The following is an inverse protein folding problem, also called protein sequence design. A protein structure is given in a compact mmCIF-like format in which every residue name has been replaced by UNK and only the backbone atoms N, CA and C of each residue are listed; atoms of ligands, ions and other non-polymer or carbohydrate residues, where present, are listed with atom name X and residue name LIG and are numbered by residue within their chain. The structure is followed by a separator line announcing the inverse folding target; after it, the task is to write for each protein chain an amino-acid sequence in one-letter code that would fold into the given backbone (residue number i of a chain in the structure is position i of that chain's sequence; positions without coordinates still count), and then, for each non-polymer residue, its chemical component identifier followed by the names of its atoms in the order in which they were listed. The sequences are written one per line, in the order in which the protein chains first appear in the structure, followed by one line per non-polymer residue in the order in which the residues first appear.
data_IF_288139616479
#
_entry.id   IF_288139616479
#
_cell.length_a   1.000
_cell.length_b   1.000
_cell.length_c   1.000
_cell.angle_alpha   90.00
_cell.angle_beta   90.00
_cell.angle_gamma   90.00
#
_symmetry.space_group_name_H-M   'P 1'
#
loop_
_entity.id
_entity.type
_entity.pdbx_description
1 polymer ?
#
# COMPACT_ATOMS: atom_id res chain seq x y z
N UNK A 1 16.14 -1.99 -12.26
CA UNK A 1 16.28 -3.42 -11.15
C UNK A 1 17.51 -2.94 -10.68
N UNK A 2 17.75 -2.98 -9.31
CA UNK A 2 18.77 -2.19 -8.56
C UNK A 2 19.91 -3.13 -8.53
N UNK A 3 20.91 -2.86 -8.65
CA UNK A 3 22.21 -3.72 -8.76
C UNK A 3 21.68 -4.55 -7.80
N UNK A 4 22.87 -6.19 -8.42
CA UNK A 4 22.80 -7.22 -7.43
C UNK A 4 23.79 -7.11 -6.24
N UNK A 5 24.83 -5.94 -6.30
CA UNK A 5 25.67 -5.39 -4.76
C UNK A 5 24.60 -4.63 -4.27
N UNK A 6 23.59 -4.11 -4.67
CA UNK A 6 22.56 -3.24 -3.92
C UNK A 6 21.70 -4.10 -2.94
N UNK A 7 21.11 -5.29 -3.47
CA UNK A 7 20.65 -6.11 -3.20
C UNK A 7 20.78 -6.57 -1.72
N UNK A 8 22.65 -7.35 -1.94
CA UNK A 8 23.38 -7.82 -0.99
C UNK A 8 23.17 -6.87 0.79
N UNK A 9 23.56 -5.62 -0.21
CA UNK A 9 24.05 -4.84 0.95
C UNK A 9 22.49 -4.40 1.66
N UNK A 10 21.95 -4.43 1.14
CA UNK A 10 20.31 -4.19 2.01
C UNK A 10 19.85 -5.48 2.53
N UNK A 11 20.10 -6.51 2.23
CA UNK A 11 19.83 -7.47 2.83
C UNK A 11 20.54 -7.71 3.93
N UNK A 12 22.21 -7.47 4.42
CA UNK A 12 22.55 -7.10 5.84
C UNK A 12 21.90 -6.16 6.21
N UNK A 13 21.50 -5.21 5.71
CA UNK A 13 20.83 -4.01 6.32
C UNK A 13 19.76 -4.49 7.11
N UNK A 14 18.75 -5.73 6.54
CA UNK A 14 17.89 -6.08 7.13
C UNK A 14 18.41 -7.28 8.60
N UNK A 15 19.05 -8.10 7.98
CA UNK A 15 19.56 -9.13 8.80
C UNK A 15 19.97 -8.36 10.40
N UNK A 16 21.05 -6.85 10.17
CA UNK A 16 21.33 -6.11 11.14
C UNK A 16 20.52 -5.36 11.96
N UNK A 17 18.95 -5.43 11.57
CA UNK A 17 18.05 -4.65 12.41
C UNK A 17 17.74 -3.21 11.78
N UNK A 18 18.34 -3.77 10.75
CA UNK A 18 18.00 -2.22 9.64
C UNK A 18 16.77 -1.94 8.82
N UNK A 19 16.22 -0.74 8.49
CA UNK A 19 15.59 -0.27 7.89
C UNK A 19 15.88 0.00 6.37
N UNK A 20 15.44 -0.58 5.43
CA UNK A 20 15.16 -1.14 3.82
C UNK A 20 13.88 -0.04 3.48
N UNK A 21 14.46 0.50 2.65
CA UNK A 21 12.80 1.02 1.71
C UNK A 21 13.53 0.28 0.56
N UNK A 22 11.80 -0.10 -0.26
CA UNK A 22 12.16 -1.25 -1.55
C UNK A 22 11.09 -0.97 -2.05
N UNK A 23 10.82 -1.23 -3.33
CA UNK A 23 9.81 -1.26 -4.65
C UNK A 23 9.04 -2.24 -4.32
N UNK A 24 7.73 -2.45 -4.76
CA UNK A 24 6.84 -3.79 -4.96
C UNK A 24 6.19 -3.13 -6.17
N UNK A 25 5.42 -4.05 -6.88
CA UNK A 25 4.46 -3.71 -7.79
C UNK A 25 3.42 -3.04 -7.32
N UNK A 26 3.37 -2.58 -6.17
CA UNK A 26 2.14 -2.07 -5.54
C UNK A 26 2.38 -0.41 -5.42
N UNK A 27 3.73 -0.47 -4.06
CA UNK A 27 3.87 0.94 -3.65
C UNK A 27 5.14 0.66 -2.77
N UNK A 28 6.20 1.41 -2.60
CA UNK A 28 7.22 1.56 -1.72
C UNK A 28 6.85 1.14 -0.71
N UNK A 29 8.07 -0.13 -0.02
CA UNK A 29 7.48 -0.89 2.01
C UNK A 29 8.57 -0.40 2.32
N UNK A 30 8.28 0.07 3.42
CA UNK A 30 9.79 0.31 4.69
C UNK A 30 10.11 -0.95 5.53
N UNK A 31 10.66 -1.66 5.33
CA UNK A 31 11.26 -2.96 5.12
C UNK A 31 12.11 -3.01 6.90
N UNK A 32 11.48 -3.93 7.41
CA UNK A 32 12.69 -4.40 8.63
C UNK A 32 12.34 -6.47 8.76
N UNK A 33 13.43 -6.66 9.74
CA UNK A 33 13.01 -7.88 9.75
C UNK A 33 12.34 -8.57 10.76
N UNK A 34 11.00 -9.68 10.03
CA UNK A 34 9.73 -9.15 10.74
C UNK A 34 9.92 -10.22 11.94
N UNK A 35 11.07 -10.92 12.27
CA UNK A 35 11.80 -12.06 13.56
C UNK A 35 12.40 -11.09 14.48
N UNK A 36 12.50 -9.65 14.20
CA UNK A 36 12.80 -8.51 15.31
C UNK A 36 11.98 -7.75 16.27
N UNK A 37 12.14 -8.01 17.13
CA UNK A 37 11.14 -7.10 17.59
C UNK A 37 11.78 -5.19 17.25
N UNK A 38 12.55 -5.50 17.81
CA UNK A 38 13.44 -4.00 17.94
C UNK A 38 13.65 -3.55 16.49
N UNK A 39 14.08 -4.32 15.45
CA UNK A 39 13.45 -3.99 13.81
C UNK A 39 12.15 -3.48 13.44
N UNK A 40 11.26 -4.14 13.59
CA UNK A 40 10.39 -3.51 13.63
C UNK A 40 9.50 -2.51 14.47
N UNK A 41 9.92 -2.30 15.61
CA UNK A 41 9.64 -1.30 16.62
C UNK A 41 10.21 0.01 15.42
N UNK A 42 11.48 -0.16 15.43
CA UNK A 42 12.09 1.30 14.11
C UNK A 42 10.80 1.50 13.19
N UNK A 43 10.55 0.68 12.59
CA UNK A 43 9.00 1.31 11.40
C UNK A 43 8.21 1.99 12.27
N UNK A 44 7.75 1.56 13.40
CA UNK A 44 6.64 2.15 13.92
C UNK A 44 6.77 3.87 14.31
N UNK A 45 8.71 3.79 14.86
CA UNK A 45 9.25 5.12 15.42
C UNK A 45 9.71 5.49 13.94
N UNK A 46 10.00 5.45 12.89
CA UNK A 46 10.60 5.94 11.35
C UNK A 46 8.92 6.82 10.85
N UNK A 47 8.06 5.85 10.75
CA UNK A 47 6.77 6.66 10.06
C UNK A 47 5.69 7.30 11.35
N UNK A 48 6.26 7.67 12.28
CA UNK A 48 5.27 8.07 13.36
C UNK A 48 3.77 7.36 13.69
N UNK A 49 3.92 5.95 13.38
CA UNK A 49 2.57 5.51 12.93
C UNK A 49 2.47 4.62 14.70
N UNK A 50 1.02 5.17 14.85
CA UNK A 50 0.18 3.90 15.61
C UNK A 50 0.63 2.47 15.98
N UNK A 51 0.88 2.29 17.39
CA UNK A 51 1.30 0.91 17.44
C UNK A 51 0.24 0.20 17.75
N UNK A 52 -1.04 0.38 17.26
CA UNK A 52 -2.06 -0.01 16.80
C UNK A 52 -2.72 -0.63 15.56
N UNK A 53 -1.62 -0.41 14.63
CA UNK A 53 -2.03 -0.28 12.86
C UNK A 53 -0.46 -1.42 12.69
N UNK A 54 -1.67 -2.57 12.65
CA UNK A 54 -0.67 -3.94 12.34
C UNK A 54 0.61 -3.78 11.35
N UNK A 55 1.66 -4.50 10.66
CA UNK A 55 2.47 -4.83 9.43
C UNK A 55 2.00 -5.80 9.01
N UNK A 56 1.93 -5.75 7.20
CA UNK A 56 2.65 -6.56 6.61
C UNK A 56 3.65 -7.48 6.44
N UNK A 57 3.51 -8.74 6.32
CA UNK A 57 5.01 -9.45 6.20
C UNK A 57 5.21 -10.34 5.12
N UNK A 58 6.33 -9.83 4.51
CA UNK A 58 6.67 -9.89 3.09
C UNK A 58 7.85 -11.32 3.04
N UNK A 59 7.42 -12.81 2.26
CA UNK A 59 8.08 -13.69 1.52
C UNK A 59 8.07 -13.09 0.25
N UNK A 60 9.57 -13.94 0.37
CA UNK A 60 10.54 -14.37 -1.19
C UNK A 60 9.04 -15.07 -1.66
N UNK A 61 8.70 -16.00 -1.46
CA UNK A 61 8.14 -17.37 -2.12
C UNK A 61 7.09 -17.82 -1.59
N UNK A 62 6.33 -18.14 -2.05
CA UNK A 62 4.73 -18.97 -2.01
C UNK A 62 4.57 -19.88 -0.67
N UNK A 63 5.95 -20.95 -1.44
CA UNK A 63 6.17 -22.19 -0.85
C UNK A 63 6.77 -22.03 0.79
N UNK A 64 6.92 -20.71 1.07
CA UNK A 64 7.31 -20.26 2.52
C UNK A 64 6.22 -20.65 3.18
N UNK A 65 5.10 -20.08 3.04
CA UNK A 65 3.89 -20.06 3.47
C UNK A 65 3.55 -21.41 4.49
N UNK A 66 3.29 -22.42 4.30
CA UNK A 66 3.19 -23.21 5.12
C UNK A 66 4.26 -23.36 6.42
N UNK A 67 5.88 -23.32 5.74
CA UNK A 67 6.67 -23.45 6.88
C UNK A 67 6.85 -22.33 8.25
N UNK A 68 6.15 -21.20 7.69
CA UNK A 68 5.77 -20.17 8.36
C UNK A 68 4.69 -20.06 9.16
N UNK A 69 3.26 -20.70 8.58
CA UNK A 69 2.37 -20.79 9.83
C UNK A 69 1.12 -21.90 9.56
N UNK A 70 2.21 -23.30 9.35
CA UNK A 70 1.65 -24.63 9.49
C UNK A 70 0.72 -24.74 8.16
N UNK A 71 -0.65 -25.59 8.58
CA UNK A 71 -2.00 -25.81 7.91
C UNK A 71 -2.22 -24.43 7.36
N UNK A 72 -2.47 -24.50 6.10
CA UNK A 72 -3.20 -23.39 5.20
C UNK A 72 -4.81 -24.25 4.74
N UNK A 73 -5.51 -22.92 5.37
CA UNK A 73 -6.58 -23.04 4.88
C UNK A 73 -7.13 -23.40 3.62
N UNK A 74 -8.43 -24.33 2.54
CA UNK A 74 -8.33 -24.31 1.43
C UNK A 74 -8.45 -22.99 0.40
N UNK A 75 -9.45 -22.10 1.05
CA UNK A 75 -9.42 -21.38 0.52
C UNK A 75 -8.38 -19.85 0.65
N UNK A 76 -7.37 -19.81 1.64
CA UNK A 76 -6.14 -19.21 1.15
C UNK A 76 -5.20 -20.36 0.57
N UNK A 77 -5.11 -20.99 0.12
CA UNK A 77 -4.24 -22.15 -0.47
C UNK A 77 -4.57 -21.76 -2.18
N UNK A 78 -6.13 -21.69 -2.35
CA UNK A 78 -6.63 -21.78 -3.80
C UNK A 78 -6.23 -20.03 -4.11
N UNK A 79 -6.08 -18.85 -3.07
CA UNK A 79 -5.78 -17.78 -3.60
C UNK A 79 -4.64 -17.01 -3.80
N UNK A 80 -3.71 -17.79 -2.65
CA UNK A 80 -1.88 -18.41 -3.01
C UNK A 80 -1.54 -18.52 -4.77
N UNK A 81 -2.12 -19.80 -5.02
CA UNK A 81 -1.88 -20.23 -6.25
C UNK A 81 -2.36 -19.89 -7.23
N UNK A 82 -3.29 -18.84 -7.08
CA UNK A 82 -3.73 -17.72 -8.41
C UNK A 82 -3.39 -16.55 -8.57
N UNK A 83 -3.41 -15.95 -7.47
CA UNK A 83 -2.58 -14.26 -7.12
C UNK A 83 -1.44 -14.05 -6.33
N UNK A 84 -0.49 -15.41 -6.09
CA UNK A 84 0.93 -14.77 -5.68
C UNK A 84 1.87 -15.79 -7.04
N UNK A 85 2.72 -14.67 -7.22
CA UNK A 85 3.31 -13.39 -6.51
C UNK A 85 2.61 -12.26 -7.06
N UNK A 86 1.86 -11.29 -6.03
CA UNK A 86 0.94 -10.40 -6.71
C UNK A 86 0.52 -9.34 -5.26
N UNK A 87 -0.56 -8.37 -5.96
CA UNK A 87 -1.08 -7.77 -5.21
C UNK A 87 -2.10 -8.12 -3.88
N UNK A 88 -2.19 -9.31 -3.76
CA UNK A 88 -2.99 -9.71 -2.74
C UNK A 88 -1.85 -10.23 -1.09
N UNK A 89 -2.66 -9.54 -0.26
CA UNK A 89 -2.17 -9.80 1.20
C UNK A 89 -3.52 -10.53 1.92
N UNK A 90 -2.93 -11.62 2.73
CA UNK A 90 -4.16 -12.83 3.03
C UNK A 90 -3.67 -12.65 4.59
N UNK A 91 -4.83 -12.50 4.89
CA UNK A 91 -4.83 -12.82 6.55
C UNK A 91 -4.30 -14.05 7.09
N UNK A 92 -3.59 -14.23 8.02
CA UNK A 92 -3.36 -15.79 8.54
C UNK A 92 -3.23 -15.76 9.96
N UNK A 93 -3.07 -17.05 10.73
CA UNK A 93 -2.75 -16.99 12.26
C UNK A 93 -1.42 -16.84 12.29
N UNK A 94 -1.07 -15.43 13.48
CA UNK A 94 0.33 -15.10 13.94
C UNK A 94 1.16 -16.27 14.31
N UNK A 95 2.16 -16.51 13.65
CA UNK A 95 2.73 -18.26 14.03
C UNK A 95 3.61 -17.25 15.91
N UNK A 96 3.88 -17.86 16.77
CA UNK A 96 4.79 -17.71 17.97
C UNK A 96 5.77 -16.93 17.27
N UNK A 97 6.56 -16.96 16.42
CA UNK A 97 8.10 -16.19 15.95
C UNK A 97 7.90 -15.46 15.80
N UNK A 98 6.81 -14.88 14.89
CA UNK A 98 6.27 -13.42 15.06
C UNK A 98 6.15 -12.40 16.17
N UNK A 99 6.52 -11.59 16.41
CA UNK A 99 6.73 -10.59 17.75
C UNK A 99 5.62 -9.99 17.86
N UNK A 100 5.02 -9.84 18.66
CA UNK A 100 3.10 -9.01 18.77
C UNK A 100 3.53 -7.85 18.52
N UNK A 101 4.29 -7.13 18.23
CA UNK A 101 4.77 -5.64 17.78
C UNK A 101 4.34 -5.76 16.22
N UNK A 102 4.47 -6.79 15.72
CA UNK A 102 4.64 -6.54 14.22
C UNK A 102 2.78 -6.80 13.96
N UNK A 103 2.03 -7.49 14.88
CA UNK A 103 0.99 -7.68 14.66
C UNK A 103 -0.10 -6.79 15.36
N UNK A 104 0.45 -5.65 16.15
CA UNK A 104 -0.16 -5.20 16.65
C UNK A 104 -0.77 -5.81 18.12
N UNK A 105 -0.40 -6.66 18.39
CA UNK A 105 -0.89 -7.34 20.00
C UNK A 105 -1.77 -8.52 18.86
N UNK A 106 -2.36 -8.79 17.58
CA UNK A 106 -3.54 -9.86 17.65
C UNK A 106 -2.80 -10.66 17.00
N UNK A 107 -3.70 -11.70 17.04
CA UNK A 107 -3.57 -12.99 17.04
C UNK A 107 -3.10 -13.68 15.71
N UNK A 108 -3.93 -12.65 14.85
CA UNK A 108 -3.09 -12.28 13.21
C UNK A 108 -2.26 -12.16 12.72
N UNK A 109 -1.97 -12.07 11.73
CA UNK A 109 -0.89 -11.33 10.63
C UNK A 109 -1.77 -11.34 9.16
N UNK A 110 -1.10 -10.04 8.91
CA UNK A 110 -0.92 -10.02 7.45
C UNK A 110 0.24 -10.57 6.42
N UNK A 111 0.22 -11.20 5.60
CA UNK A 111 0.98 -11.99 4.87
C UNK A 111 1.08 -11.99 3.37
N UNK A 112 2.49 -11.37 2.69
CA UNK A 112 2.34 -11.50 0.63
C UNK A 112 3.46 -11.84 0.66
N UNK A 113 3.68 -12.58 -1.13
CA UNK A 113 4.59 -12.47 -1.84
C UNK A 113 4.56 -11.32 -2.89
N UNK A 114 5.10 -10.20 -2.82
CA UNK A 114 5.18 -9.45 -3.82
C UNK A 114 5.31 -9.63 -4.79
N UNK A 115 4.85 -8.97 -6.16
CA UNK A 115 5.42 -9.73 -7.65
C UNK A 115 6.08 -8.58 -7.83
N UNK A 116 7.22 -8.59 -7.10
CA UNK A 116 8.62 -7.58 -7.59
C UNK A 116 9.58 -8.11 -7.66
N UNK A 117 10.56 -8.76 -8.97
CA UNK A 117 11.24 -9.53 -8.72
C UNK A 117 12.63 -8.87 -7.65
N UNK A 118 12.81 -7.43 -7.60
CA UNK A 118 13.64 -6.99 -6.77
C UNK A 118 13.60 -6.92 -5.07
N UNK A 119 12.22 -7.16 -4.98
CA UNK A 119 11.72 -7.11 -3.47
C UNK A 119 11.72 -8.38 -3.31
N UNK A 120 11.32 -9.92 -3.89
CA UNK A 120 11.56 -11.26 -3.13
C UNK A 120 13.29 -11.55 -3.23
N UNK A 121 13.87 -11.22 -4.59
CA UNK A 121 15.62 -10.99 -4.58
C UNK A 121 15.99 -10.18 -3.20
N UNK A 122 15.67 -9.45 -2.52
CA UNK A 122 16.33 -8.64 -1.30
C UNK A 122 16.01 -9.76 0.28
N UNK A 123 14.83 -10.14 0.10
CA UNK A 123 13.93 -11.17 0.84
C UNK A 123 14.35 -12.22 0.91
N UNK A 124 14.41 -12.78 -0.04
CA UNK A 124 15.26 -14.42 -0.03
C UNK A 124 16.64 -14.02 0.13
N UNK A 125 17.44 -13.04 -0.24
CA UNK A 125 18.78 -12.67 0.27
C UNK A 125 18.88 -12.18 1.94
N UNK A 126 17.64 -11.82 2.21
CA UNK A 126 18.15 -11.68 3.62
C UNK A 126 17.49 -12.64 4.38
N UNK A 127 16.82 -13.52 4.14
CA UNK A 127 16.72 -14.93 4.77
C UNK A 127 15.34 -15.20 5.59
N UNK A 128 14.78 -14.38 5.72
CA UNK A 128 13.83 -13.88 6.58
C UNK A 128 12.85 -13.01 5.94
N UNK A 129 11.64 -13.41 7.01
CA UNK A 129 10.25 -12.08 6.43
C UNK A 129 10.56 -11.26 6.60
N UNK A 130 9.69 -10.04 6.04
CA UNK A 130 10.31 -8.81 5.80
C UNK A 130 9.10 -7.86 6.17
N UNK A 131 8.68 -7.32 7.57
CA UNK A 131 7.38 -6.67 7.41
C UNK A 131 7.56 -5.32 7.05
N UNK A 132 6.86 -4.89 6.63
CA UNK A 132 7.16 -3.83 5.23
C UNK A 132 5.48 -3.01 5.01
N UNK A 133 5.25 -1.87 6.07
CA UNK A 133 4.34 -0.89 5.71
C UNK A 133 4.86 0.10 4.66
N UNK A 134 4.10 0.98 4.22
CA UNK A 134 4.21 1.59 2.65
C UNK A 134 5.25 2.97 3.35
N UNK A 135 6.13 3.03 2.34
CA UNK A 135 7.34 3.61 3.12
C UNK A 135 6.89 5.55 3.29
N UNK A 136 5.99 5.95 4.02
CA UNK A 136 5.88 7.11 4.21
C UNK A 136 5.38 7.37 5.38
N UNK A 137 5.55 8.44 5.93
CA UNK A 137 5.04 9.11 7.46
C UNK A 137 3.20 8.69 7.26
N UNK A 138 3.31 8.10 8.43
CA UNK A 138 1.99 7.85 9.11
C UNK A 138 0.41 8.64 8.25
N UNK A 139 -0.59 8.30 7.83
CA UNK A 139 -1.74 8.92 7.46
C UNK A 139 -1.14 9.62 6.13
N UNK A 140 0.36 9.75 5.23
CA UNK A 140 0.53 10.07 3.93
C UNK A 140 0.24 10.15 2.80
N UNK A 141 0.08 10.79 1.83
CA UNK A 141 0.73 9.65 0.78
C UNK A 141 1.49 8.50 0.55
N UNK A 142 0.98 7.57 0.01
CA UNK A 142 2.15 5.96 -0.44
C UNK A 142 3.12 6.62 -1.29
N UNK A 143 4.52 6.25 -1.37
CA UNK A 143 5.65 6.32 -1.92
C UNK A 143 5.26 5.13 -3.43
N UNK A 144 5.06 6.01 -4.45
CA UNK A 144 5.25 5.38 -5.80
C UNK A 144 6.21 5.05 -6.40
N UNK A 145 7.50 5.82 -5.89
CA UNK A 145 9.23 6.10 -6.24
C UNK A 145 9.59 6.28 -5.13
N UNK A 146 11.26 6.35 -5.89
CA UNK A 146 12.22 5.88 -4.41
C UNK A 146 12.48 7.50 -4.14
N UNK A 147 12.10 8.83 -4.92
CA UNK A 147 12.04 10.02 -4.76
C UNK A 147 11.13 10.40 -3.62
N UNK A 148 9.77 9.79 -3.42
CA UNK A 148 8.47 9.54 -2.79
C UNK A 148 9.08 9.58 -1.30
N UNK A 149 9.95 8.61 -1.22
CA UNK A 149 10.55 7.72 0.15
C UNK A 149 11.34 8.92 0.64
N UNK A 150 12.21 9.35 -0.14
CA UNK A 150 13.67 10.16 0.14
C UNK A 150 12.86 11.69 0.83
N UNK A 151 11.70 11.81 0.26
CA UNK A 151 11.17 13.27 0.32
C UNK A 151 10.63 12.67 1.91
N UNK A 152 9.95 11.97 1.94
CA UNK A 152 8.99 11.41 3.39
C UNK A 152 9.62 11.10 4.40
N UNK A 153 10.12 10.25 4.41
CA UNK A 153 11.17 9.63 5.53
C UNK A 153 12.82 10.03 6.11
N UNK A 154 13.43 11.02 4.56
CA UNK A 154 14.88 11.07 4.23
C UNK A 154 16.25 10.23 5.26
N UNK A 155 16.55 11.11 6.34
CA UNK A 155 17.47 10.08 7.32
C UNK A 155 16.84 8.80 8.14
N UNK A 156 15.60 8.92 8.52
CA UNK A 156 14.96 7.60 8.97
C UNK A 156 15.19 6.63 8.31
N UNK A 157 15.06 6.27 6.91
CA UNK A 157 16.02 5.00 6.65
C UNK A 157 17.09 4.95 6.30
N UNK A 158 17.73 3.51 6.49
CA UNK A 158 18.97 2.93 6.47
C UNK A 158 19.45 2.79 4.88
N UNK A 159 18.40 2.55 4.05
CA UNK A 159 18.68 2.24 2.98
C UNK A 159 17.74 2.24 1.68
N UNK A 160 17.94 3.05 0.73
CA UNK A 160 16.57 3.20 -0.22
C UNK A 160 17.18 2.11 -1.36
N UNK A 161 16.65 0.96 -2.07
CA UNK A 161 16.33 0.45 -3.13
C UNK A 161 15.49 0.84 -4.25
N UNK A 162 16.20 2.13 -5.37
CA UNK A 162 15.55 2.86 -6.49
C UNK A 162 15.57 1.62 -7.22
N UNK A 163 13.70 1.30 -7.19
CA UNK A 163 13.67 -0.10 -8.60
C UNK A 163 12.64 1.23 -9.58
N UNK A 164 12.87 2.42 -9.59
CA UNK A 164 11.86 3.34 -10.46
C UNK A 164 10.29 2.99 -10.01
N UNK A 165 9.41 3.48 -11.27
CA UNK A 165 8.21 4.02 -10.38
C UNK A 165 7.27 2.94 -10.39
N UNK A 166 6.52 2.33 -9.24
CA UNK A 166 5.83 1.04 -9.01
C UNK A 166 4.32 1.38 -10.11
N UNK A 167 4.36 -0.06 -10.38
CA UNK A 167 3.07 -0.82 -11.87
C UNK A 167 1.82 -0.57 -11.24
N UNK A 168 1.19 -1.03 -10.47
CA UNK A 168 0.23 -1.00 -9.40
C UNK A 168 -0.26 0.59 -8.72
N UNK A 169 0.65 0.94 -8.37
CA UNK A 169 0.47 2.59 -7.72
C UNK A 169 -0.89 2.78 -6.54
N UNK A 170 -1.07 1.39 -5.98
CA UNK A 170 -1.83 1.61 -4.88
C UNK A 170 -1.77 0.42 -4.38
N UNK A 171 -1.81 0.08 -2.77
CA UNK A 171 -1.76 -0.72 -2.08
C UNK A 171 -2.33 -2.53 -2.55
N UNK A 172 -1.99 -3.29 -1.98
CA UNK A 172 -2.80 -4.57 -1.85
C UNK A 172 -4.28 -4.84 -1.69
N UNK A 173 -4.67 -5.74 -2.28
CA UNK A 173 -6.12 -6.08 -1.61
C UNK A 173 -5.51 -7.45 -0.08
N UNK A 174 -6.80 -6.62 0.74
CA UNK A 174 -6.53 -7.46 2.02
C UNK A 174 -7.58 -8.44 2.22
N UNK A 175 -7.26 -9.69 2.01
CA UNK A 175 -8.67 -10.74 2.21
C UNK A 175 -8.26 -11.57 3.60
N UNK A 176 -9.04 -11.73 4.68
CA UNK A 176 -9.12 -12.67 5.72
C UNK A 176 -10.22 -13.84 4.96
N UNK A 177 -9.69 -15.02 4.90
CA UNK A 177 -9.89 -16.18 4.23
C UNK A 177 -9.81 -17.39 4.88
N UNK A 178 -9.75 -17.44 6.19
CA UNK A 178 -9.25 -18.23 7.27
C UNK A 178 -10.88 -19.22 7.30
N UNK A 179 -11.85 -18.36 7.38
CA UNK A 179 -13.36 -19.00 7.27
C UNK A 179 -13.53 -19.39 6.22
N UNK A 180 -15.06 -20.11 6.07
CA UNK A 180 -15.83 -20.60 4.97
C UNK A 180 -16.31 -19.57 3.89
N UNK A 181 -16.51 -18.40 4.34
CA UNK A 181 -16.62 -17.31 3.55
C UNK A 181 -15.59 -15.95 3.71
N UNK A 182 -14.51 -16.16 2.61
CA UNK A 182 -13.83 -14.98 2.71
C UNK A 182 -14.45 -13.50 2.85
N UNK A 183 -13.28 -12.42 3.46
CA UNK A 183 -14.05 -11.10 4.05
C UNK A 183 -12.84 -10.27 2.93
N UNK A 184 -12.97 -9.46 2.30
CA UNK A 184 -12.27 -8.04 1.84
C UNK A 184 -12.65 -7.07 3.25
N UNK A 185 -11.29 -6.77 3.61
CA UNK A 185 -10.78 -6.21 4.40
C UNK A 185 -10.39 -4.90 4.23
N UNK A 186 -9.75 -4.83 3.05
CA UNK A 186 -9.24 -3.46 2.00
C UNK A 186 -9.50 -3.99 0.63
N UNK A 187 -9.85 -2.94 0.16
CA UNK A 187 -9.85 -2.63 -1.36
C UNK A 187 -8.42 -2.00 -2.01
N UNK A 188 -7.78 -3.16 -2.92
CA UNK A 188 -6.39 -2.43 -3.61
C UNK A 188 -6.07 -2.87 -5.15
N UNK A 189 -5.23 -2.73 -5.37
CA UNK A 189 -4.93 -2.84 -6.84
C UNK A 189 -5.80 -4.74 -7.31
N UNK A 190 -5.81 -5.46 -6.47
CA UNK A 190 -6.11 -6.48 -7.19
C UNK A 190 -8.12 -6.45 -6.72
N UNK A 191 -8.76 -6.22 -8.10
CA UNK A 191 -10.56 -5.96 -7.98
C UNK A 191 -10.99 -7.59 -7.48
N UNK A 192 -11.77 -7.18 -6.91
CA UNK A 192 -12.85 -7.87 -6.28
C UNK A 192 -13.43 -9.07 -6.93
N UNK A 193 -13.53 -8.76 -8.22
CA UNK A 193 -14.54 -9.89 -9.12
C UNK A 193 -13.55 -10.57 -9.41
N UNK A 194 -12.22 -10.64 -9.27
CA UNK A 194 -10.85 -11.49 -9.66
C UNK A 194 -11.14 -12.52 -8.64
N UNK A 195 -11.24 -11.89 -6.93
CA UNK A 195 -11.40 -12.87 -6.05
C UNK A 195 -12.58 -13.81 -6.27
N UNK A 196 -13.92 -13.42 -6.83
CA UNK A 196 -15.24 -14.05 -6.63
C UNK A 196 -15.19 -14.97 -7.38
N UNK A 197 -14.05 -14.74 -8.70
CA UNK A 197 -14.00 -15.71 -9.98
C UNK A 197 -13.17 -16.90 -9.16
N UNK A 198 -11.62 -16.83 -8.28
CA UNK A 198 -11.34 -17.69 -7.40
C UNK A 198 -11.80 -18.91 -6.65
N UNK A 199 -12.75 -18.09 -5.98
CA UNK A 199 -13.36 -18.63 -4.49
C UNK A 199 -14.58 -18.77 -4.48
N UNK A 200 -15.08 -17.94 -5.33
CA UNK A 200 -16.86 -17.77 -5.22
C UNK A 200 -17.24 -16.84 -4.58
N UNK A 201 -18.67 -16.41 -3.64
CA UNK A 201 -18.60 -15.39 -2.85
C UNK A 201 -17.92 -14.48 -1.87
N UNK A 202 -17.61 -13.76 -1.85
CA UNK A 202 -16.87 -12.88 -0.78
C UNK A 202 -17.53 -11.52 -0.18
N UNK A 203 -17.35 -11.58 0.91
CA UNK A 203 -17.90 -10.51 1.62
C UNK A 203 -16.88 -9.35 1.81
N UNK A 204 -17.55 -7.78 1.56
CA UNK A 204 -16.61 -6.83 1.63
C UNK A 204 -16.84 -5.97 3.10
N UNK A 205 -15.74 -6.05 3.53
CA UNK A 205 -16.57 -5.33 5.02
C UNK A 205 -14.96 -4.51 5.21
N UNK A 206 -15.29 -3.15 4.78
CA UNK A 206 -14.13 -1.87 4.72
C UNK A 206 -14.62 -1.21 6.06
N UNK A 207 -13.09 -1.10 7.02
CA UNK A 207 -13.51 -0.17 8.06
C UNK A 207 -14.48 -0.77 9.10
N UNK A 208 -13.88 -0.69 10.58
CA UNK A 208 -14.99 -0.63 11.75
C UNK A 208 -14.63 0.32 12.83
N UNK A 209 -15.75 0.93 13.35
CA UNK A 209 -15.16 1.96 14.87
C UNK A 209 -14.42 1.33 15.60
N UNK A 210 -13.64 0.44 15.25
CA UNK A 210 -12.81 -0.18 16.50
C UNK A 210 -11.54 -0.70 16.22
N UNK A 211 -10.25 -1.58 17.13
CA UNK A 211 -9.04 -1.87 16.43
C UNK A 211 -9.14 -2.35 15.50
N UNK A 212 -8.17 -1.92 14.71
CA UNK A 212 -7.93 -2.01 12.77
C UNK A 212 -7.14 -3.88 12.74
N UNK A 213 -7.96 -4.19 12.41
CA UNK A 213 -7.50 -5.82 12.05
C UNK A 213 -6.55 -6.08 10.63
N UNK A 214 -6.10 -4.89 9.85
CA UNK A 214 -5.73 -5.05 9.16
C UNK A 214 -4.94 -3.42 8.22
N UNK A 215 -3.67 -3.04 8.06
CA UNK A 215 -3.64 -2.29 7.65
C UNK A 215 -4.08 -1.03 6.61
N UNK A 216 -4.20 0.30 6.80
CA UNK A 216 -5.05 0.69 5.77
C UNK A 216 -6.81 0.92 5.87
N UNK A 217 -7.20 0.27 7.37
CA UNK A 217 -8.57 0.43 7.31
C UNK A 217 -9.02 1.64 7.85
N UNK A 218 -8.18 2.63 8.27
CA UNK A 218 -8.71 4.14 9.68
C UNK A 218 -9.27 4.74 8.28
N UNK A 219 -10.51 5.48 8.87
CA UNK A 219 -11.43 6.57 8.03
C UNK A 219 -10.64 7.41 7.16
N UNK A 220 -9.42 8.06 7.97
CA UNK A 220 -8.42 9.59 7.46
C UNK A 220 -7.05 8.29 7.34
N UNK A 221 -6.46 8.62 6.12
CA UNK A 221 -5.27 8.20 5.55
C UNK A 221 -5.24 8.48 4.08
N UNK A 222 -4.15 8.65 3.57
CA UNK A 222 -3.37 9.01 1.79
C UNK A 222 -3.87 10.27 1.95
N UNK A 223 -3.76 11.12 2.85
CA UNK A 223 -3.68 12.78 2.59
C UNK A 223 -2.62 13.40 2.14
N UNK A 224 -2.70 13.97 1.24
CA UNK A 224 -1.29 15.38 1.09
C UNK A 224 -1.06 15.82 1.85
N UNK A 225 0.24 16.79 2.30
CA UNK A 225 0.16 18.24 3.16
C UNK A 225 -1.01 18.78 2.92
N UNK A 226 -1.40 19.47 1.77
CA UNK A 226 -2.39 19.99 0.74
C UNK A 226 -3.79 19.40 1.21
N UNK A 227 -4.91 20.45 2.12
CA UNK A 227 -5.64 19.76 1.66
C UNK A 227 -6.35 19.52 0.47
N UNK A 228 -7.35 18.32 0.56
CA UNK A 228 -8.02 17.60 -0.54
C UNK A 228 -9.42 16.92 -0.06
N UNK A 229 -10.39 17.84 -1.43
CA UNK A 229 -11.84 17.33 -1.04
C UNK A 229 -11.88 16.54 -2.74
N UNK A 230 -13.01 16.04 -2.07
CA UNK A 230 -14.12 15.20 -3.48
C UNK A 230 -14.44 16.82 -4.56
N UNK A 231 -14.74 16.71 -5.56
CA UNK A 231 -15.46 17.78 -6.64
C UNK A 231 -15.50 17.42 -8.00
N UNK A 232 -15.86 18.21 -8.80
CA UNK A 232 -15.81 18.24 -10.23
C UNK A 232 -14.77 19.21 -10.94
N UNK A 233 -14.69 19.37 -12.05
CA UNK A 233 -14.15 20.08 -13.17
C UNK A 233 -14.65 21.14 -13.30
N UNK A 234 -15.85 21.52 -13.11
CA UNK A 234 -16.31 22.85 -13.21
C UNK A 234 -16.66 23.73 -12.38
N UNK A 235 -15.78 23.26 -11.19
CA UNK A 235 -16.02 24.18 -10.08
C UNK A 235 -14.90 25.66 -9.80
N UNK A 236 -16.04 27.15 -10.21
CA UNK A 236 -15.79 28.04 -10.17
C UNK A 236 -15.24 28.60 -8.41
N UNK A 237 -14.17 28.31 -7.59
CA UNK A 237 -13.74 28.87 -6.54
C UNK A 237 -12.58 29.93 -6.60
N UNK A 238 -12.30 30.73 -6.36
CA UNK A 238 -11.17 31.61 -6.31
C UNK A 238 -10.23 30.88 -5.70
N UNK A 239 -8.93 31.10 -5.88
CA UNK A 239 -7.58 30.70 -5.25
C UNK A 239 -6.74 29.85 -6.43
N UNK A 240 -5.15 29.50 -5.58
CA UNK A 240 -4.66 28.64 -6.43
C UNK A 240 -4.53 26.86 -6.25
N UNK A 241 -5.32 26.68 -7.06
CA UNK A 241 -6.36 25.03 -6.70
C UNK A 241 -5.56 24.24 -7.66
N UNK A 242 -5.62 23.31 -7.15
CA UNK A 242 -4.66 21.88 -8.16
C UNK A 242 -5.98 20.81 -8.46
N UNK A 243 -6.32 20.33 -9.74
CA UNK A 243 -7.00 19.18 -10.08
C UNK A 243 -6.45 18.26 -10.53
N UNK A 244 -7.13 16.95 -9.84
CA UNK A 244 -6.99 15.91 -10.44
C UNK A 244 -8.27 15.21 -11.12
N UNK A 245 -7.80 15.10 -11.87
CA UNK A 245 -8.97 14.53 -13.13
C UNK A 245 -8.34 12.93 -13.73
N UNK A 246 -9.68 12.57 -13.62
CA UNK A 246 -9.71 11.03 -14.10
C UNK A 246 -9.00 10.98 -15.42
N UNK A 247 -9.90 11.74 -16.28
CA UNK A 247 -9.53 11.98 -17.60
C UNK A 247 -9.13 13.20 -18.44
N UNK A 248 -9.01 14.00 -19.44
CA UNK A 248 -8.73 15.42 -20.00
C UNK A 248 -10.39 15.78 -19.39
N UNK A 249 -9.95 17.00 -18.55
CA UNK A 249 -11.29 17.74 -18.38
C UNK A 249 -11.73 18.33 -19.60
N UNK A 250 -13.02 19.14 -19.17
CA UNK A 250 -13.65 19.89 -20.76
C UNK A 250 -12.87 21.14 -20.34
N UNK A 251 -12.40 21.92 -21.50
CA UNK A 251 -11.98 23.37 -21.60
C UNK A 251 -12.98 24.45 -20.39
N UNK A 252 -12.06 24.81 -19.54
CA UNK A 252 -13.35 25.43 -18.58
C UNK A 252 -12.17 25.52 -16.72
N UNK A 253 -12.18 26.15 -16.04
CA UNK A 253 -12.12 25.87 -14.90
C UNK A 253 -10.53 26.55 -14.82
N UNK A 254 -10.25 27.78 -13.30
CA UNK A 254 -9.15 28.57 -13.21
C UNK A 254 -8.59 27.66 -12.11
N UNK A 255 -7.80 26.70 -12.56
CA UNK A 255 -6.74 25.71 -12.05
C UNK A 255 -5.27 25.96 -12.40
N UNK A 256 -5.07 26.52 -11.31
CA UNK A 256 -3.32 26.56 -11.32
C UNK A 256 -2.31 25.52 -11.56
N UNK A 257 -2.72 23.77 -11.14
CA UNK A 257 -1.71 22.46 -11.86
C UNK A 257 -3.41 22.07 -12.39
N UNK A 258 -3.18 20.75 -13.31
CA UNK A 258 -3.71 19.67 -13.72
C UNK A 258 -3.46 18.68 -13.69
N UNK A 259 -3.41 17.50 -12.72
CA UNK A 259 -2.70 16.31 -13.22
C UNK A 259 -3.86 15.27 -13.79
N UNK A 260 -3.61 14.97 -15.29
CA UNK A 260 -4.64 13.34 -15.62
C UNK A 260 -3.90 12.03 -15.10
N UNK A 261 -5.03 11.26 -14.46
CA UNK A 261 -5.23 10.28 -14.06
C UNK A 261 -4.64 9.37 -15.72
N UNK A 262 -5.80 9.14 -16.53
CA UNK A 262 -6.15 8.41 -17.40
C UNK A 262 -7.05 8.98 -18.54
N UNK A 263 -5.96 9.60 -20.05
CA UNK A 263 -6.45 10.29 -20.90
C UNK A 263 -7.70 9.15 -21.35
N UNK A 264 -7.27 8.08 -21.79
CA UNK A 264 -8.28 6.78 -22.22
C UNK A 264 -8.85 6.65 -21.19
N UNK A 265 -9.36 6.95 -20.13
CA UNK A 265 -10.11 6.55 -19.00
C UNK A 265 -9.96 5.32 -18.65
N UNK A 266 -8.29 4.40 -18.85
CA UNK A 266 -8.35 3.03 -18.32
C UNK A 266 -7.80 3.60 -16.53
N UNK A 267 -9.06 2.65 -15.81
CA UNK A 267 -8.33 2.61 -14.27
C UNK A 267 -7.25 1.84 -13.86
N UNK A 268 -6.47 0.94 -14.20
CA UNK A 268 -5.08 0.32 -14.18
C UNK A 268 -4.31 1.74 -13.99
N UNK A 269 -4.32 2.11 -15.18
CA UNK A 269 -3.06 3.29 -15.45
C UNK A 269 -3.83 4.38 -14.63
N UNK A 270 -5.05 4.70 -14.19
CA UNK A 270 -5.18 5.52 -13.15
C UNK A 270 -4.75 5.26 -11.71
N UNK A 271 -5.08 4.01 -11.31
CA UNK A 271 -4.17 3.56 -10.45
C UNK A 271 -2.88 3.64 -9.78
N UNK A 272 -2.49 3.63 -11.30
CA UNK A 272 -0.05 3.64 -11.14
C UNK A 272 -0.22 4.65 -10.99
N UNK A 273 -0.84 6.20 -11.48
CA UNK A 273 -0.78 7.21 -11.44
C UNK A 273 -1.00 8.02 -10.40
N UNK A 274 -2.15 7.82 -9.40
CA UNK A 274 -2.80 8.18 -8.28
C UNK A 274 -2.06 9.10 -7.28
N UNK A 275 -1.00 8.03 -6.63
CA UNK A 275 -0.11 9.13 -5.72
C UNK A 275 0.85 10.01 -6.20
N UNK A 276 1.24 9.55 -7.22
CA UNK A 276 2.70 10.04 -8.44
C UNK A 276 2.06 11.42 -8.56
N UNK A 277 0.68 11.85 -9.34
CA UNK A 277 0.07 13.01 -9.68
C UNK A 277 -0.60 13.82 -8.08
N UNK A 278 -0.83 12.89 -7.39
CA UNK A 278 -1.00 13.37 -5.75
C UNK A 278 0.32 14.20 -5.37
N UNK A 279 1.46 13.33 -5.49
CA UNK A 279 2.50 13.98 -5.33
C UNK A 279 3.00 15.26 -6.18
N UNK A 280 3.41 15.48 -6.67
CA UNK A 280 3.33 16.40 -7.73
C UNK A 280 1.95 17.69 -7.72
N UNK A 281 0.93 17.49 -8.11
CA UNK A 281 0.09 18.78 -7.21
C UNK A 281 0.58 19.26 -5.50
N UNK A 282 0.81 18.31 -4.91
CA UNK A 282 0.98 18.98 -3.57
C UNK A 282 2.29 19.28 -3.24
N UNK A 283 2.90 19.48 -4.50
CA UNK A 283 4.51 20.21 -4.68
C UNK A 283 4.16 21.58 -5.32
N UNK A 284 3.09 21.48 -5.93
CA UNK A 284 3.03 23.27 -6.55
C UNK A 284 2.64 24.00 -5.99
N UNK A 285 2.61 24.13 -4.18
CA UNK A 285 1.81 25.15 -4.03
C UNK A 285 0.51 25.30 -3.78
N UNK A 286 -0.12 24.57 -4.35
CA UNK A 286 -1.64 24.63 -4.41
C UNK A 286 -1.85 24.97 -2.63
N UNK A 287 -3.41 25.79 -2.68
CA UNK A 287 -3.91 26.34 -1.15
C UNK A 287 -5.07 24.83 -1.14
N UNK A 288 -5.41 24.06 -1.82
CA UNK A 288 -6.53 23.16 -1.82
C UNK A 288 -6.17 22.06 -3.63
N UNK A 289 -6.30 20.87 -3.24
CA UNK A 289 -6.42 19.96 -4.08
C UNK A 289 -7.86 19.42 -4.36
N UNK A 290 -8.61 19.65 -5.41
CA UNK A 290 -9.63 18.63 -5.78
C UNK A 290 -9.35 17.72 -6.57
N UNK A 291 -10.17 16.26 -6.25
CA UNK A 291 -10.05 14.99 -6.76
C UNK A 291 -11.70 14.83 -7.80
N UNK A 292 -11.67 14.62 -8.64
CA UNK A 292 -12.33 13.78 -9.00
C UNK A 292 -12.47 11.97 -8.63
N UNK A 293 -14.20 11.94 -8.65
CA UNK A 293 -14.19 10.43 -8.46
C UNK A 293 -14.13 9.41 -9.96
N UNK A 294 -13.35 8.27 -9.93
CA UNK A 294 -13.37 7.76 -10.71
C UNK A 294 -14.48 6.58 -11.21
N UNK A 295 -14.97 5.93 -12.09
CA UNK A 295 -15.46 4.97 -12.24
C UNK A 295 -15.88 3.79 -11.02
N UNK A 296 -16.42 3.23 -10.03
CA UNK A 296 -17.01 2.57 -9.07
C UNK A 296 -17.08 0.66 -9.59
N UNK A 297 -16.52 1.02 -10.45
CA UNK A 297 -15.98 -1.01 -11.06
C UNK A 297 -14.72 -1.13 -10.77
N UNK A 298 -14.19 -2.79 -10.95
CA UNK A 298 -12.50 -3.00 -10.50
C UNK A 298 -12.55 -2.27 -9.61
N UNK A 299 -11.09 -1.73 -9.85
CA UNK A 299 -10.09 -1.08 -9.36
C UNK A 299 -10.69 0.31 -8.97
N UNK A 300 -11.44 0.92 -9.75
CA UNK A 300 -11.87 1.86 -9.40
C UNK A 300 -12.21 2.35 -7.66
N UNK A 301 -13.12 1.05 -7.47
CA UNK A 301 -13.52 1.25 -6.25
C UNK A 301 -12.46 1.63 -4.89
N UNK A 302 -10.63 1.05 -5.38
CA UNK A 302 -9.84 1.42 -4.48
C UNK A 302 -9.58 2.11 -4.95
N UNK A 303 -9.18 3.14 -6.10
CA UNK A 303 -8.93 4.46 -6.03
C UNK A 303 -9.83 5.52 -5.16
N UNK A 304 -11.34 5.88 -5.36
CA UNK A 304 -11.98 6.60 -4.38
C UNK A 304 -12.12 5.82 -3.49
N UNK A 305 -11.97 4.33 -2.43
CA UNK A 305 -12.12 4.72 -1.06
C UNK A 305 -10.45 5.36 -0.83
N UNK A 306 -9.04 5.37 -1.62
CA UNK A 306 -8.29 6.12 -0.97
C UNK A 306 -8.46 7.77 -1.42
N UNK A 307 -9.08 8.08 -2.11
CA UNK A 307 -9.56 9.60 -2.50
C UNK A 307 -10.38 10.16 -1.73
N UNK A 308 -11.66 9.13 -1.02
CA UNK A 308 -12.07 9.71 0.25
C UNK A 308 -11.75 9.30 1.29
N UNK A 309 -10.60 8.66 1.96
CA UNK A 309 -9.99 8.63 3.03
C UNK A 309 -9.03 9.83 2.93
N UNK A 310 -8.55 9.50 1.98
CA UNK A 310 -7.51 11.43 2.02
C UNK A 310 -8.68 12.65 2.16
N UNK A 311 -9.59 13.09 1.75
CA UNK A 311 -10.32 13.90 2.18
C UNK A 311 -11.22 13.93 3.21
N UNK A 312 -11.24 12.64 3.81
CA UNK A 312 -11.67 12.54 5.27
C UNK A 312 -11.30 12.87 6.42
N UNK A 313 -8.94 13.17 6.09
CA UNK A 313 -8.14 14.28 6.95
C UNK A 313 -8.39 15.19 7.07
N UNK A 314 -9.01 16.02 6.61
CA UNK A 314 -9.40 17.88 6.19
C UNK A 314 -10.90 17.95 6.78
N UNK A 315 -11.94 17.03 7.27
CA UNK A 315 -13.00 17.23 7.91
C UNK A 315 -13.21 17.61 9.31
#
# INVERSE_FOLDING_TARGET
MPAESGIAEAAAVLRSGGLVAFPTETVYGLGANALDARAAARIFEAKARPSFDPLISHLADAADLPGLVGAVPPAVAALVERFWPGPLTLIVDRPAVIPPIVTSGLDTMAVRVPDEPSARALIAAAGVPVAAPSANRFGQLSPTRAEHVVAGLGGAVDVVLDGGPTRCGIESTIVDARGDRPVVLRLGALPVEALVEAVGPVEIRQGSSGQPVAPGTLAAHYAPRTPLRLGAAAEEDGGRRGFLAFREPPAGGDWAAVEVLSPEGDLTAAAARLFDALHRLDATGVTEIVAEPVPEVGVGRAINDRLRRAAATWR
#
